data_IF_779614496125
#
_entry.id   IF_779614496125
#
_cell.length_a   1.000
_cell.length_b   1.000
_cell.length_c   1.000
_cell.angle_alpha   90.00
_cell.angle_beta   90.00
_cell.angle_gamma   90.00
#
_symmetry.space_group_name_H-M   'P 1'
#
loop_
_entity.id
_entity.type
_entity.pdbx_description
1 polymer ?
#
# COMPACT_ATOMS: atom_id res chain seq x y z
N UNK A 1 -9.95 16.22 7.66
CA UNK A 1 -9.83 17.09 8.55
C UNK A 1 -10.58 18.26 9.03
N UNK A 2 -11.73 18.57 8.32
CA UNK A 2 -12.75 19.15 8.33
C UNK A 2 -13.96 18.32 8.94
N UNK A 3 -14.19 17.34 8.76
CA UNK A 3 -15.37 16.81 9.47
C UNK A 3 -15.06 16.75 10.79
N UNK A 4 -13.94 16.42 11.53
CA UNK A 4 -14.17 16.09 13.10
C UNK A 4 -14.30 17.73 14.07
N UNK A 5 -13.61 18.60 13.16
CA UNK A 5 -13.49 19.86 13.94
C UNK A 5 -15.42 20.29 13.33
N UNK A 6 -16.08 20.35 12.58
CA UNK A 6 -17.44 20.45 12.22
C UNK A 6 -18.38 19.31 13.14
N UNK A 7 -18.21 18.44 13.30
CA UNK A 7 -18.51 17.35 14.55
C UNK A 7 -18.75 17.75 15.80
N UNK A 8 -17.44 18.20 16.34
CA UNK A 8 -17.29 18.76 17.29
C UNK A 8 -17.85 20.11 18.21
N UNK A 9 -18.12 21.01 16.98
CA UNK A 9 -19.17 22.23 17.34
C UNK A 9 -20.36 21.59 17.08
N UNK A 10 -20.82 20.68 16.21
CA UNK A 10 -22.15 19.87 16.29
C UNK A 10 -22.39 19.26 17.73
N UNK A 11 -21.28 18.61 18.25
CA UNK A 11 -22.04 18.15 19.70
C UNK A 11 -21.85 19.28 20.98
N UNK A 12 -20.77 20.37 20.66
CA UNK A 12 -20.94 21.67 21.41
C UNK A 12 -22.38 22.15 21.52
N UNK A 13 -23.02 22.38 20.19
CA UNK A 13 -24.37 23.48 20.52
C UNK A 13 -25.17 22.33 20.83
N UNK A 14 -25.32 20.95 20.63
CA UNK A 14 -26.07 20.35 20.97
C UNK A 14 -26.29 19.96 22.78
N UNK A 15 -24.54 20.50 23.29
CA UNK A 15 -24.66 20.15 24.61
C UNK A 15 -25.05 21.68 25.50
N UNK A 16 -24.79 22.77 25.03
CA UNK A 16 -24.94 23.79 25.24
C UNK A 16 -26.61 24.15 25.51
N UNK A 17 -27.58 23.64 24.24
CA UNK A 17 -28.75 23.82 24.30
C UNK A 17 -29.46 22.69 23.96
N UNK A 18 -29.98 22.02 25.09
CA UNK A 18 -30.43 20.74 24.93
C UNK A 18 -32.27 20.49 24.56
N UNK A 19 -33.01 21.84 24.37
CA UNK A 19 -34.37 22.33 24.19
C UNK A 19 -34.53 22.77 22.82
N UNK A 20 -33.68 23.06 22.40
CA UNK A 20 -33.75 23.08 20.82
C UNK A 20 -34.37 22.51 19.78
N UNK A 21 -35.05 23.30 18.56
CA UNK A 21 -36.04 22.31 17.95
C UNK A 21 -34.83 22.18 16.47
N UNK A 22 -34.30 21.22 16.25
CA UNK A 22 -33.23 20.47 15.44
C UNK A 22 -33.31 20.19 14.18
N UNK A 23 -34.25 19.99 13.66
CA UNK A 23 -35.33 19.31 12.82
C UNK A 23 -34.76 19.53 11.62
N UNK A 24 -34.95 20.86 11.19
CA UNK A 24 -34.78 21.63 9.61
C UNK A 24 -33.53 22.29 9.51
N UNK A 25 -32.79 22.17 11.30
CA UNK A 25 -31.06 22.75 10.63
C UNK A 25 -31.00 21.02 10.29
N UNK A 26 -30.91 20.54 11.01
CA UNK A 26 -30.09 18.49 10.52
C UNK A 26 -30.93 18.43 9.08
N UNK A 27 -31.70 18.30 8.99
CA UNK A 27 -32.35 18.41 7.86
C UNK A 27 -31.58 18.64 6.44
N UNK A 28 -31.29 20.42 6.59
CA UNK A 28 -30.59 20.91 5.79
C UNK A 28 -28.80 20.27 6.49
N UNK A 29 -28.78 20.39 7.00
CA UNK A 29 -27.12 19.42 7.59
C UNK A 29 -27.05 18.25 6.41
N UNK A 30 -27.97 17.31 6.79
CA UNK A 30 -27.95 15.63 6.00
C UNK A 30 -28.31 16.06 4.24
N UNK A 31 -28.81 17.15 3.83
CA UNK A 31 -28.90 16.98 2.63
C UNK A 31 -27.47 17.68 1.94
N UNK A 32 -27.01 18.66 2.54
CA UNK A 32 -25.52 19.38 2.47
C UNK A 32 -24.09 18.11 2.20
N UNK A 33 -24.77 17.43 3.30
CA UNK A 33 -23.54 16.47 3.24
C UNK A 33 -23.73 15.16 2.35
N UNK A 34 -24.88 15.02 2.07
CA UNK A 34 -25.43 14.18 0.82
C UNK A 34 -25.13 14.77 -0.73
N UNK A 35 -24.94 16.03 -0.74
CA UNK A 35 -24.07 16.54 -2.03
C UNK A 35 -22.75 16.53 -1.97
N UNK A 36 -21.93 16.92 -0.78
CA UNK A 36 -20.59 16.63 -0.74
C UNK A 36 -20.32 14.91 -0.78
N UNK A 37 -20.97 14.41 -0.33
CA UNK A 37 -20.58 12.72 -0.14
C UNK A 37 -20.82 12.34 -2.09
N UNK A 38 -21.91 12.97 -2.87
CA UNK A 38 -21.67 12.82 -4.03
C UNK A 38 -20.93 13.29 -5.22
N UNK A 39 -20.38 14.34 -4.42
CA UNK A 39 -19.46 15.14 -5.70
C UNK A 39 -17.86 14.18 -5.21
N UNK A 40 -17.82 14.22 -3.77
CA UNK A 40 -16.72 13.61 -3.51
C UNK A 40 -16.47 11.98 -3.79
N UNK A 41 -17.53 11.08 -4.12
CA UNK A 41 -17.41 10.21 -5.16
C UNK A 41 -17.01 10.14 -6.64
N UNK A 42 -17.96 11.12 -6.76
CA UNK A 42 -17.77 11.43 -8.50
C UNK A 42 -15.96 12.07 -8.54
N UNK A 43 -15.37 12.76 -8.10
CA UNK A 43 -14.64 13.25 -7.97
C UNK A 43 -13.42 12.33 -7.62
N UNK A 44 -13.60 10.99 -6.29
CA UNK A 44 -13.25 10.25 -6.25
C UNK A 44 -12.80 9.18 -7.56
N UNK A 45 -13.57 8.73 -7.96
CA UNK A 45 -13.81 7.80 -9.33
C UNK A 45 -13.20 8.46 -10.65
N UNK A 46 -13.32 9.83 -10.68
CA UNK A 46 -12.50 10.29 -11.58
C UNK A 46 -11.60 10.55 -11.53
N UNK A 47 -10.95 10.54 -10.31
CA UNK A 47 -9.05 10.14 -9.98
C UNK A 47 -8.57 9.06 -10.10
N UNK A 48 -9.49 7.75 -9.68
CA UNK A 48 -9.26 6.31 -10.20
C UNK A 48 -9.02 6.46 -11.22
N UNK A 49 -10.10 6.53 -11.86
CA UNK A 49 -10.18 6.26 -13.36
C UNK A 49 -8.46 6.74 -13.89
N UNK A 50 -8.77 8.23 -14.06
CA UNK A 50 -7.41 9.10 -14.56
C UNK A 50 -5.96 8.76 -14.35
N UNK A 51 -5.85 7.82 -12.52
CA UNK A 51 -4.75 7.18 -12.68
C UNK A 51 -4.04 5.70 -13.02
N UNK A 52 -5.09 4.96 -13.28
CA UNK A 52 -5.20 3.87 -13.92
C UNK A 52 -4.73 4.14 -15.52
N UNK A 53 -5.93 5.00 -16.23
CA UNK A 53 -5.40 5.10 -17.27
C UNK A 53 -3.71 5.81 -17.56
N UNK A 54 -3.49 6.40 -16.88
CA UNK A 54 -1.85 7.46 -16.99
C UNK A 54 -1.13 6.25 -16.68
N UNK A 55 -1.28 4.83 -15.67
CA UNK A 55 -0.51 3.76 -15.25
C UNK A 55 -0.63 2.95 -16.08
N UNK A 56 -1.63 2.55 -16.82
CA UNK A 56 -1.18 1.89 -18.00
C UNK A 56 -0.72 2.10 -19.14
N UNK A 57 -1.32 3.48 -19.54
CA UNK A 57 0.15 4.30 -20.48
C UNK A 57 1.07 4.18 -20.78
N UNK A 58 1.82 4.55 -19.03
CA UNK A 58 2.96 4.32 -18.80
C UNK A 58 3.42 2.96 -19.17
N UNK A 59 3.13 1.92 -18.34
CA UNK A 59 2.98 0.44 -18.73
C UNK A 59 3.15 0.13 -19.94
N UNK A 60 2.36 0.67 -21.04
CA UNK A 60 2.68 0.39 -22.00
C UNK A 60 3.60 0.67 -22.78
N UNK A 61 4.44 2.29 -23.18
CA UNK A 61 5.03 2.65 -23.27
C UNK A 61 7.02 1.84 -22.56
N UNK A 62 6.81 1.31 -21.50
CA UNK A 62 7.18 0.54 -20.49
C UNK A 62 8.19 -0.63 -21.71
N UNK A 63 7.01 -1.32 -21.81
CA UNK A 63 6.71 -2.42 -22.26
C UNK A 63 7.09 -3.12 -23.76
N UNK A 64 6.71 -1.59 -24.86
CA UNK A 64 7.16 -1.44 -26.04
C UNK A 64 8.83 -1.08 -26.38
N UNK A 65 9.39 -0.49 -25.23
CA UNK A 65 10.41 0.28 -25.70
C UNK A 65 11.36 -0.93 -24.67
N UNK A 66 11.28 -1.66 -23.57
CA UNK A 66 11.61 -2.64 -23.45
C UNK A 66 11.96 -3.87 -24.46
N UNK A 67 10.66 -4.25 -24.56
CA UNK A 67 10.60 -5.41 -25.90
C UNK A 67 11.76 -4.94 -27.17
N UNK A 68 11.15 -3.65 -27.65
CA UNK A 68 12.43 -3.20 -28.59
C UNK A 68 13.88 -3.14 -28.29
N UNK A 69 14.39 -3.16 -27.40
CA UNK A 69 15.63 -2.89 -26.66
C UNK A 69 16.00 -4.40 -26.84
N UNK A 70 15.45 -5.35 -26.38
CA UNK A 70 16.04 -6.65 -26.20
C UNK A 70 16.35 -6.75 -27.18
N UNK A 71 15.07 -6.81 -28.41
CA UNK A 71 15.07 -7.52 -30.13
C UNK A 71 16.24 -6.92 -30.47
N UNK A 72 16.98 -5.80 -30.05
CA UNK A 72 18.58 -4.79 -30.56
C UNK A 72 19.46 -5.54 -29.90
N UNK A 73 20.02 -6.87 -28.64
CA UNK A 73 21.11 -7.05 -28.15
C UNK A 73 21.36 -8.21 -29.24
N UNK A 74 22.99 -7.69 -28.85
CA UNK A 74 23.77 -9.29 -29.86
C UNK A 74 23.39 -10.64 -29.11
N UNK A 75 23.54 -11.98 -29.50
CA UNK A 75 23.06 -13.10 -29.33
C UNK A 75 24.09 -13.49 -28.23
N UNK A 76 25.11 -13.05 -27.94
CA UNK A 76 26.13 -12.84 -26.50
C UNK A 76 25.28 -12.60 -25.51
N UNK A 77 24.34 -12.00 -25.31
CA UNK A 77 23.50 -11.63 -24.19
C UNK A 77 22.15 -12.65 -23.98
N UNK A 78 21.86 -13.09 -25.24
CA UNK A 78 20.81 -14.57 -24.54
C UNK A 78 21.32 -15.44 -24.14
N UNK A 79 22.63 -15.72 -24.43
CA UNK A 79 23.15 -17.07 -23.58
C UNK A 79 23.66 -16.44 -22.44
N UNK A 80 23.50 -15.54 -21.86
CA UNK A 80 23.72 -15.38 -20.55
C UNK A 80 22.66 -15.26 -20.06
N UNK A 81 21.30 -14.83 -20.55
CA UNK A 81 20.54 -14.16 -19.85
C UNK A 81 19.22 -15.36 -20.08
N UNK A 82 18.77 -15.59 -19.06
CA UNK A 82 17.33 -16.70 -19.92
C UNK A 82 16.09 -15.49 -19.65
N UNK A 83 15.36 -16.54 -21.03
CA UNK A 83 14.54 -15.96 -21.84
C UNK A 83 12.90 -15.78 -20.84
N UNK A 84 12.87 -16.59 -19.41
CA UNK A 84 12.48 -16.40 -18.43
C UNK A 84 12.51 -15.27 -17.34
N UNK A 85 13.92 -14.69 -17.53
CA UNK A 85 14.01 -13.28 -16.88
C UNK A 85 13.69 -12.24 -17.27
N UNK A 86 13.85 -11.77 -18.51
CA UNK A 86 13.56 -11.20 -19.72
C UNK A 86 11.82 -10.88 -19.75
N UNK A 87 11.07 -12.21 -19.55
CA UNK A 87 9.34 -12.00 -19.59
C UNK A 87 9.05 -11.23 -18.73
N UNK A 88 9.66 -11.69 -17.06
CA UNK A 88 9.50 -11.43 -15.78
C UNK A 88 9.72 -9.72 -15.80
N UNK A 89 10.61 -9.27 -15.86
CA UNK A 89 10.95 -8.15 -16.61
C UNK A 89 10.09 -7.17 -17.49
N UNK A 90 9.87 -8.05 -18.11
CA UNK A 90 8.85 -7.39 -19.18
C UNK A 90 7.32 -7.08 -18.93
N UNK A 91 6.83 -7.85 -18.20
CA UNK A 91 5.48 -8.36 -17.22
C UNK A 91 5.55 -7.61 -15.85
N UNK A 92 6.70 -8.10 -15.12
CA UNK A 92 6.08 -7.62 -13.64
C UNK A 92 7.12 -6.56 -13.45
N UNK A 93 7.90 -5.77 -13.74
CA UNK A 93 8.59 -5.05 -13.20
C UNK A 93 8.39 -3.84 -13.59
N UNK A 94 7.77 -4.23 -14.85
CA UNK A 94 7.26 -3.00 -15.90
C UNK A 94 5.70 -2.21 -15.40
N UNK A 95 5.41 -3.55 -14.92
CA UNK A 95 3.79 -3.24 -13.88
C UNK A 95 4.00 -2.64 -12.51
N UNK A 96 5.32 -2.71 -11.81
CA UNK A 96 5.13 -2.70 -10.66
C UNK A 96 5.68 -1.37 -10.64
N UNK A 97 6.78 -0.77 -11.68
CA UNK A 97 7.43 0.33 -12.16
C UNK A 97 6.12 1.87 -12.29
N UNK A 98 5.25 0.35 -13.24
CA UNK A 98 3.79 1.67 -13.39
C UNK A 98 3.10 2.29 -12.45
N UNK A 99 2.46 1.35 -11.42
CA UNK A 99 1.78 1.74 -10.18
C UNK A 99 2.93 2.43 -8.99
N UNK A 100 4.00 2.04 -8.98
CA UNK A 100 4.88 2.93 -8.07
C UNK A 100 4.71 4.35 -8.12
N UNK A 101 4.95 4.91 -9.48
CA UNK A 101 4.97 6.25 -10.05
C UNK A 101 3.94 6.85 -10.06
N UNK A 102 2.51 5.82 -10.31
CA UNK A 102 1.00 6.44 -10.88
C UNK A 102 0.37 6.76 -9.24
N UNK A 103 -0.10 5.23 -8.92
CA UNK A 103 -0.45 4.79 -7.43
C UNK A 103 -0.09 5.06 -6.16
N UNK A 104 1.44 4.91 -6.38
CA UNK A 104 1.86 4.70 -4.78
C UNK A 104 2.42 5.91 -4.67
N UNK A 105 2.76 6.97 -5.53
CA UNK A 105 3.32 8.10 -5.50
C UNK A 105 2.26 9.17 -4.69
N UNK A 106 1.13 9.03 -5.30
CA UNK A 106 -0.73 9.47 -5.13
C UNK A 106 -0.83 8.96 -3.70
N UNK A 107 -0.73 7.82 -3.49
CA UNK A 107 -1.15 7.96 -2.24
C UNK A 107 -0.18 8.37 -1.07
N UNK A 108 1.10 8.47 -1.46
CA UNK A 108 2.15 8.27 -0.67
C UNK A 108 2.06 9.83 -0.22
N UNK A 109 1.70 11.05 -1.43
CA UNK A 109 1.17 12.38 -1.30
C UNK A 109 0.16 12.91 -0.74
N UNK A 110 -1.23 11.85 -1.16
CA UNK A 110 -2.05 11.74 -0.10
C UNK A 110 -1.66 11.73 1.48
N UNK A 111 -1.02 10.58 1.83
CA UNK A 111 -1.12 10.36 3.48
C UNK A 111 -0.36 11.85 3.68
N UNK A 112 1.05 12.02 2.89
CA UNK A 112 1.99 13.30 3.78
C UNK A 112 0.86 14.45 3.68
N UNK A 113 0.20 15.06 2.71
CA UNK A 113 -0.76 15.69 2.84
C UNK A 113 -1.86 15.42 4.36
N UNK A 114 -2.20 14.71 4.37
CA UNK A 114 -3.22 14.40 5.96
C UNK A 114 -2.70 14.41 7.05
N UNK A 115 -1.03 13.99 6.48
CA UNK A 115 -0.66 13.84 7.67
C UNK A 115 0.01 15.26 8.39
N UNK A 116 0.11 16.12 7.72
CA UNK A 116 0.72 17.37 7.74
C UNK A 116 -0.53 18.37 8.10
N UNK A 117 -1.63 18.38 7.38
CA UNK A 117 -2.42 19.08 8.14
C UNK A 117 -3.34 18.18 8.99
N UNK A 118 -2.90 17.16 9.51
CA UNK A 118 -3.72 16.45 10.91
C UNK A 118 -3.12 16.95 12.12
N UNK A 119 -1.86 16.58 12.37
CA UNK A 119 -0.46 17.18 13.00
C UNK A 119 -0.37 18.89 13.07
N UNK A 120 -1.04 19.51 11.80
CA UNK A 120 -1.29 20.96 11.98
C UNK A 120 -2.54 21.13 12.90
N UNK A 121 -4.03 20.47 12.88
CA UNK A 121 -4.76 20.38 12.86
C UNK A 121 -4.78 20.00 14.81
N UNK A 122 -3.65 19.61 15.26
CA UNK A 122 -3.98 18.51 16.67
C UNK A 122 -3.25 19.94 17.25
N UNK A 123 -2.44 20.72 16.62
CA UNK A 123 -1.51 21.90 17.62
C UNK A 123 -2.39 22.84 17.35
N UNK A 124 -3.25 23.25 16.28
CA UNK A 124 -4.54 24.13 16.20
C UNK A 124 -5.70 24.03 17.78
N UNK A 125 -6.07 22.92 17.72
CA UNK A 125 -7.32 22.56 18.33
C UNK A 125 -6.74 22.60 19.87
N UNK A 126 -5.54 21.54 20.32
CA UNK A 126 -5.38 21.72 21.57
C UNK A 126 -3.42 21.66 21.63
N UNK A 127 -2.18 22.44 21.97
CA UNK A 127 -0.89 22.34 22.07
C UNK A 127 -0.54 21.59 22.90
N UNK A 128 -0.98 21.46 23.84
CA UNK A 128 -0.96 21.23 25.37
C UNK A 128 -0.76 19.19 25.25
N UNK A 129 -1.89 18.89 24.93
CA UNK A 129 -2.39 17.69 24.05
C UNK A 129 -1.59 16.70 22.85
N UNK A 130 -1.81 17.60 21.98
CA UNK A 130 -0.38 17.35 20.60
C UNK A 130 0.69 16.88 21.03
N UNK A 131 1.50 18.04 21.99
CA UNK A 131 2.69 17.99 22.39
C UNK A 131 3.02 16.41 23.15
N UNK A 132 1.94 16.07 24.21
CA UNK A 132 2.29 15.04 25.41
C UNK A 132 1.73 13.73 24.00
N UNK A 133 1.17 13.73 22.89
CA UNK A 133 1.14 12.54 21.99
C UNK A 133 1.82 12.44 21.28
N UNK A 134 2.67 13.47 20.48
CA UNK A 134 4.09 13.59 20.27
C UNK A 134 5.56 13.29 21.15
N UNK A 135 5.16 13.15 22.53
CA UNK A 135 6.19 12.50 23.10
C UNK A 135 6.24 11.33 23.77
N UNK A 136 4.69 10.84 23.47
CA UNK A 136 4.26 9.00 24.07
C UNK A 136 4.93 8.67 22.74
N UNK A 137 3.96 8.76 21.51
CA UNK A 137 3.94 7.42 20.20
C UNK A 137 5.23 7.64 19.32
N UNK A 138 6.38 8.27 19.38
CA UNK A 138 7.54 7.83 19.27
C UNK A 138 8.43 6.97 20.18
N UNK A 139 8.78 7.14 21.59
CA UNK A 139 9.15 6.46 22.15
C UNK A 139 8.21 4.94 21.98
N UNK A 140 7.05 4.69 22.10
CA UNK A 140 6.52 2.86 21.84
C UNK A 140 6.73 2.79 20.27
N UNK A 141 6.76 3.65 19.32
CA UNK A 141 6.57 3.08 18.01
C UNK A 141 8.10 2.94 17.82
N UNK A 142 9.63 3.18 18.40
CA UNK A 142 10.48 2.86 18.50
C UNK A 142 10.99 1.25 18.96
N UNK A 143 9.89 1.25 20.13
CA UNK A 143 9.85 -0.08 20.51
C UNK A 143 9.69 -1.14 19.85
N UNK A 144 8.61 -0.91 19.09
CA UNK A 144 7.68 -1.60 18.24
C UNK A 144 8.49 -2.08 17.28
N UNK A 145 8.79 -0.91 16.51
CA UNK A 145 9.84 -1.21 15.22
C UNK A 145 11.19 -2.49 15.62
N UNK A 146 11.88 -1.83 17.05
CA UNK A 146 12.68 -2.90 17.26
C UNK A 146 12.45 -4.19 17.37
N UNK A 147 11.23 -4.79 18.30
CA UNK A 147 10.51 -5.62 18.23
C UNK A 147 10.04 -6.26 16.88
N UNK A 148 9.50 -5.92 16.02
CA UNK A 148 9.24 -5.95 14.81
C UNK A 148 10.27 -6.68 14.04
N UNK A 149 11.63 -5.67 13.75
CA UNK A 149 12.44 -6.40 13.32
C UNK A 149 13.05 -7.60 13.80
N UNK A 150 13.05 -7.87 15.27
CA UNK A 150 13.54 -8.97 16.04
C UNK A 150 12.51 -10.13 15.42
N UNK A 151 11.56 -10.00 15.51
CA UNK A 151 10.21 -10.74 14.90
C UNK A 151 10.36 -11.23 13.38
N UNK A 152 11.03 -10.37 12.52
CA UNK A 152 10.85 -10.48 11.44
C UNK A 152 12.27 -11.42 10.91
N UNK A 153 13.30 -11.42 11.61
CA UNK A 153 14.57 -12.10 11.78
C UNK A 153 13.90 -13.85 12.31
N UNK A 154 13.45 -13.99 12.96
CA UNK A 154 13.29 -15.13 13.71
C UNK A 154 12.13 -15.68 12.87
N UNK A 155 11.39 -15.14 11.74
CA UNK A 155 9.99 -15.86 10.54
C UNK A 155 10.93 -16.02 9.51
N UNK A 156 12.31 -15.29 9.11
CA UNK A 156 13.06 -15.55 7.46
C UNK A 156 13.99 -16.78 8.79
N UNK A 157 14.32 -17.08 9.75
CA UNK A 157 15.16 -18.72 10.21
C UNK A 157 14.19 -19.29 9.88
N UNK A 158 12.85 -19.15 10.63
CA UNK A 158 11.99 -20.43 9.96
C UNK A 158 11.40 -21.13 8.92
N UNK A 159 11.69 -19.83 8.01
CA UNK A 159 11.16 -19.93 6.30
C UNK A 159 12.38 -20.93 5.89
N UNK A 160 13.69 -19.85 6.25
CA UNK A 160 15.09 -20.66 5.78
C UNK A 160 14.95 -22.18 5.99
N UNK A 161 14.56 -22.85 7.36
CA UNK A 161 15.15 -24.24 7.67
C UNK A 161 14.02 -24.81 6.93
N UNK A 162 12.23 -24.11 6.79
CA UNK A 162 11.77 -24.94 5.86
C UNK A 162 11.90 -25.29 4.54
N UNK A 163 12.64 -23.85 3.93
CA UNK A 163 13.29 -24.26 3.19
C UNK A 163 14.39 -24.91 2.55
N UNK A 164 15.15 -25.05 3.12
CA UNK A 164 15.93 -26.25 3.41
C UNK A 164 15.49 -28.04 3.80
N UNK A 165 14.20 -27.85 4.87
CA UNK A 165 13.44 -29.14 4.37
C UNK A 165 12.76 -29.33 3.43
N UNK A 166 12.33 -28.75 2.42
CA UNK A 166 11.43 -28.60 1.27
C UNK A 166 12.70 -29.14 0.09
N UNK A 167 13.47 -28.56 0.02
CA UNK A 167 15.23 -29.22 -0.70
C UNK A 167 15.36 -30.28 -0.44
N UNK A 168 15.92 -30.84 0.48
CA UNK A 168 16.47 -32.21 0.96
C UNK A 168 15.19 -33.22 0.66
N UNK A 169 14.19 -32.67 0.39
CA UNK A 169 12.95 -33.82 0.26
C UNK A 169 12.66 -33.97 -0.86
N UNK A 170 12.78 -32.46 -1.91
CA UNK A 170 12.94 -32.66 -3.31
C UNK A 170 14.28 -33.80 -3.63
N UNK A 171 15.64 -33.55 -3.53
CA UNK A 171 16.11 -34.74 -3.43
C UNK A 171 16.18 -35.60 -3.16
N UNK A 172 15.78 -36.33 -2.30
CA UNK A 172 15.48 -37.62 -1.70
C UNK A 172 14.34 -38.18 -2.62
N UNK A 173 13.53 -37.54 -3.82
CA UNK A 173 12.97 -38.42 -4.57
C UNK A 173 13.89 -38.43 -5.94
N UNK A 174 14.72 -37.74 -5.91
CA UNK A 174 15.67 -38.26 -6.69
C UNK A 174 16.61 -39.61 -7.09
N UNK A 175 16.66 -40.13 -5.99
CA UNK A 175 17.51 -41.76 -5.32
C UNK A 175 16.23 -42.56 -6.21
N UNK A 176 16.96 -43.06 -7.30
CA UNK A 176 15.95 -44.04 -7.53
C UNK A 176 15.77 -45.43 -6.66
N UNK A 177 14.76 -45.84 -6.52
CA UNK A 177 14.10 -47.33 -6.29
C UNK A 177 15.22 -48.21 -6.98
N UNK A 178 16.53 -48.55 -5.93
CA UNK A 178 16.96 -49.61 -6.72
C UNK A 178 16.01 -50.87 -6.26
N UNK A 179 15.13 -51.52 -7.53
CA UNK A 179 14.50 -53.09 -6.92
C UNK A 179 15.49 -53.59 -7.11
N UNK A 180 15.32 -54.61 -5.72
CA UNK A 180 16.14 -55.44 -5.68
C UNK A 180 16.15 -57.19 -6.71
N UNK A 181 16.95 -57.30 -7.72
CA UNK A 181 16.41 -58.39 -8.43
C UNK A 181 15.96 -59.60 -8.02
N UNK A 182 15.29 -60.41 -8.08
CA UNK A 182 14.59 -61.69 -7.49
C UNK A 182 15.55 -62.45 -7.99
N UNK A 183 16.45 -63.77 -7.36
CA UNK A 183 17.03 -64.82 -7.64
C UNK A 183 16.33 -65.96 -8.52
N UNK A 184 16.25 -66.31 -9.46
CA UNK A 184 16.05 -67.43 -9.85
C UNK A 184 16.84 -68.92 -9.19
#
# INVERSE_FOLDING_TARGET
MSAPFFLGKIIDVIYTNPSGDYVDSLTHLCAGLTCVFLCGAAANAVRVYLMQSSGQSIVNRLRTSLFSSILRQEVAFFDKTRTGELINRLSSDTALLGRSVTENLSDGLRAGAQASVGVGMMFFVSPSLATFVLSVVPPISILAVIYGRYLRKLSKATQDSLAQATQHQHQGKKVPSFSPSRPQ
#
